data_IF_461235882566
#
_entry.id   IF_461235882566
#
_cell.length_a   1.000
_cell.length_b   1.000
_cell.length_c   1.000
_cell.angle_alpha   90.00
_cell.angle_beta   90.00
_cell.angle_gamma   90.00
#
_symmetry.space_group_name_H-M   'P 1'
#
loop_
_entity.id
_entity.type
_entity.pdbx_description
1 polymer ?
#
# COMPACT_ATOMS: atom_id res chain seq x y z
N UNK A 1 -4.36 10.55 2.28
CA UNK A 1 -5.69 10.81 2.63
C UNK A 1 -6.08 10.57 0.93
N UNK A 2 -5.66 11.60 0.00
CA UNK A 2 -6.36 11.30 -1.37
C UNK A 2 -6.11 10.29 -2.23
N UNK A 3 -5.11 9.01 -1.79
CA UNK A 3 -5.04 7.55 -2.33
C UNK A 3 -6.13 6.43 -1.99
N UNK A 4 -6.63 6.96 -0.87
CA UNK A 4 -7.29 6.39 0.43
C UNK A 4 -8.61 6.38 -0.34
N UNK A 5 -9.03 7.44 -0.64
CA UNK A 5 -10.37 8.13 -1.05
C UNK A 5 -10.42 7.50 -2.94
N UNK A 6 -9.30 7.21 -3.43
CA UNK A 6 -9.33 6.92 -4.78
C UNK A 6 -9.21 5.02 -4.64
N UNK A 7 -8.94 4.79 -3.73
CA UNK A 7 -8.99 3.56 -3.72
C UNK A 7 -10.39 2.77 -3.40
N UNK A 8 -10.82 3.49 -2.44
CA UNK A 8 -12.70 3.15 -2.13
C UNK A 8 -13.45 3.34 -3.75
N UNK A 9 -13.13 4.42 -4.64
CA UNK A 9 -14.36 4.77 -5.72
C UNK A 9 -14.68 3.75 -6.40
N UNK A 10 -13.97 2.37 -6.38
CA UNK A 10 -14.29 1.30 -7.28
C UNK A 10 -15.16 0.86 -7.11
N UNK A 11 -15.09 0.10 -5.40
CA UNK A 11 -16.76 -0.16 -5.14
C UNK A 11 -17.63 0.48 -4.89
N UNK A 12 -18.03 1.70 -4.09
CA UNK A 12 -18.78 2.67 -4.12
C UNK A 12 -19.31 2.87 -5.95
N UNK A 13 -18.51 3.11 -6.98
CA UNK A 13 -19.20 3.21 -8.25
C UNK A 13 -19.94 2.19 -8.79
N UNK A 14 -19.80 0.62 -8.33
CA UNK A 14 -20.26 -0.43 -8.49
C UNK A 14 -22.11 -0.33 -7.54
N UNK A 15 -21.97 0.02 -6.51
CA UNK A 15 -22.75 0.26 -5.41
C UNK A 15 -23.70 1.45 -5.52
N UNK A 16 -23.39 2.30 -6.10
CA UNK A 16 -24.01 3.43 -6.86
C UNK A 16 -24.92 3.17 -8.17
N UNK A 17 -24.32 2.28 -9.30
CA UNK A 17 -24.89 1.69 -10.39
C UNK A 17 -26.04 1.23 -9.73
N UNK A 18 -25.81 0.50 -8.70
CA UNK A 18 -27.05 -0.66 -8.64
C UNK A 18 -28.17 -0.13 -8.05
N UNK A 19 -27.77 1.26 -7.45
CA UNK A 19 -28.28 2.34 -6.18
C UNK A 19 -29.64 2.90 -7.36
N UNK A 20 -28.85 4.17 -8.41
CA UNK A 20 -29.43 4.32 -9.63
C UNK A 20 -30.50 3.46 -10.44
N UNK A 21 -30.02 2.21 -10.65
CA UNK A 21 -30.71 1.17 -11.42
C UNK A 21 -32.20 0.65 -10.83
N UNK A 22 -31.90 0.74 -9.20
CA UNK A 22 -33.53 0.05 -8.29
C UNK A 22 -34.27 1.55 -8.69
N UNK A 23 -33.53 2.98 -8.19
CA UNK A 23 -34.64 3.48 -8.17
C UNK A 23 -35.08 4.06 -9.45
N UNK A 24 -34.48 3.96 -10.96
CA UNK A 24 -35.05 3.85 -11.91
C UNK A 24 -35.95 2.98 -12.07
N UNK A 25 -36.15 1.53 -11.62
CA UNK A 25 -37.30 0.32 -11.84
C UNK A 25 -38.09 1.32 -10.97
N UNK A 26 -38.28 1.37 -9.68
CA UNK A 26 -39.03 1.93 -8.86
C UNK A 26 -39.90 3.01 -9.32
N UNK A 27 -38.91 4.13 -9.89
CA UNK A 27 -39.54 5.23 -10.53
C UNK A 27 -40.48 5.04 -11.28
N UNK A 28 -40.51 4.34 -12.45
CA UNK A 28 -41.11 3.83 -13.58
C UNK A 28 -42.69 3.09 -12.91
N UNK A 29 -42.27 2.40 -11.83
CA UNK A 29 -43.32 1.76 -10.72
C UNK A 29 -44.07 2.69 -10.22
N UNK A 30 -43.88 3.66 -9.80
CA UNK A 30 -44.59 4.66 -9.20
C UNK A 30 -45.84 5.45 -10.04
N UNK A 31 -44.57 6.15 -11.55
CA UNK A 31 -45.02 7.06 -11.86
C UNK A 31 -46.21 6.22 -13.27
N UNK A 32 -45.85 4.63 -13.25
CA UNK A 32 -47.20 4.25 -14.14
C UNK A 32 -48.57 4.28 -13.29
N UNK A 33 -48.18 3.57 -11.76
CA UNK A 33 -49.05 2.92 -10.75
C UNK A 33 -50.16 4.44 -9.96
N UNK A 34 -49.05 5.44 -9.91
CA UNK A 34 -50.06 6.91 -9.46
C UNK A 34 -50.41 7.96 -10.54
N UNK A 35 -50.47 7.50 -12.23
CA UNK A 35 -51.29 7.93 -13.29
C UNK A 35 -52.60 8.39 -12.83
N UNK A 36 -53.11 9.62 -12.86
CA UNK A 36 -54.16 9.78 -12.53
C UNK A 36 -54.71 10.51 -11.32
N UNK A 37 -53.91 10.30 -10.32
CA UNK A 37 -53.88 10.51 -8.85
C UNK A 37 -53.16 12.20 -8.49
N UNK A 38 -53.68 12.37 -7.56
CA UNK A 38 -53.40 13.68 -7.01
C UNK A 38 -51.68 13.66 -6.36
N UNK A 39 -51.57 12.67 -6.00
CA UNK A 39 -50.09 12.12 -5.60
C UNK A 39 -49.29 11.96 -6.59
N UNK A 40 -49.46 11.40 -7.69
CA UNK A 40 -49.10 11.36 -9.26
C UNK A 40 -48.56 12.55 -9.46
N UNK A 41 -49.59 13.24 -9.46
CA UNK A 41 -49.25 14.81 -10.08
C UNK A 41 -48.37 15.80 -9.29
N UNK A 42 -48.40 15.42 -8.05
CA UNK A 42 -47.13 16.20 -6.85
C UNK A 42 -46.06 15.70 -6.55
N UNK A 43 -46.11 14.16 -6.78
CA UNK A 43 -45.07 13.54 -6.19
C UNK A 43 -43.88 12.85 -7.84
N UNK A 44 -44.82 12.29 -8.38
CA UNK A 44 -44.30 11.02 -9.31
C UNK A 44 -45.31 11.60 -10.82
N UNK A 45 -45.16 12.68 -11.41
CA UNK A 45 -45.67 13.35 -12.94
C UNK A 45 -44.89 13.01 -14.04
N UNK A 46 -43.39 12.88 -13.92
CA UNK A 46 -42.68 11.85 -14.76
C UNK A 46 -41.83 11.06 -14.45
N UNK A 47 -40.83 10.34 -14.91
CA UNK A 47 -39.97 8.99 -14.22
C UNK A 47 -38.69 9.89 -13.78
N UNK A 48 -38.05 11.34 -14.41
CA UNK A 48 -37.38 11.92 -13.29
C UNK A 48 -37.65 12.55 -12.18
N UNK A 49 -38.84 12.95 -12.32
CA UNK A 49 -39.41 13.66 -10.86
C UNK A 49 -39.69 12.35 -10.04
N UNK A 50 -40.18 11.36 -10.19
CA UNK A 50 -40.18 10.09 -9.64
C UNK A 50 -38.96 9.58 -8.76
N UNK A 51 -38.02 9.83 -9.85
CA UNK A 51 -36.68 9.28 -9.23
C UNK A 51 -36.08 10.51 -8.47
N UNK A 52 -35.94 11.56 -8.56
CA UNK A 52 -36.19 12.40 -7.75
C UNK A 52 -36.43 12.61 -6.43
N UNK A 53 -38.02 12.59 -6.32
CA UNK A 53 -38.92 12.20 -5.18
C UNK A 53 -38.40 10.63 -4.13
N UNK A 54 -37.81 9.89 -5.05
CA UNK A 54 -37.35 8.77 -4.82
C UNK A 54 -35.92 8.48 -3.91
N UNK A 55 -35.30 9.20 -4.52
CA UNK A 55 -33.81 9.81 -4.33
C UNK A 55 -34.19 10.28 -2.70
N UNK A 56 -34.37 11.49 -2.72
CA UNK A 56 -34.43 12.57 -1.74
C UNK A 56 -35.03 12.29 -0.33
N UNK A 57 -36.68 12.18 -1.27
CA UNK A 57 -37.03 11.59 0.11
C UNK A 57 -36.70 9.58 0.52
N UNK A 58 -37.17 9.05 -0.49
CA UNK A 58 -36.97 7.36 -0.36
C UNK A 58 -35.48 7.19 -0.16
N UNK A 59 -34.15 7.52 -0.02
CA UNK A 59 -32.74 7.14 0.21
C UNK A 59 -32.38 8.29 0.98
N UNK A 60 -32.47 9.25 1.33
CA UNK A 60 -31.93 10.60 2.09
C UNK A 60 -32.72 10.36 3.18
N UNK A 61 -34.24 9.78 3.01
CA UNK A 61 -35.25 10.07 4.06
C UNK A 61 -35.72 11.25 4.33
N UNK A 62 -35.45 12.26 3.35
CA UNK A 62 -36.37 13.57 3.88
C UNK A 62 -37.60 13.70 3.65
N UNK A 63 -38.29 14.27 5.30
CA UNK A 63 -39.31 14.35 5.04
C UNK A 63 -40.30 13.12 4.94
N UNK A 64 -39.95 11.72 5.41
CA UNK A 64 -40.31 10.40 4.68
C UNK A 64 -41.97 10.63 4.94
N UNK A 65 -42.01 10.93 6.27
CA UNK A 65 -43.61 10.80 6.72
C UNK A 65 -44.82 11.50 5.92
N UNK A 66 -44.00 12.45 5.39
CA UNK A 66 -44.78 13.52 4.82
C UNK A 66 -45.23 12.68 3.08
N UNK A 67 -44.37 12.69 2.52
CA UNK A 67 -44.81 11.29 0.76
C UNK A 67 -45.16 10.32 1.80
N UNK A 68 -45.22 9.84 2.88
CA UNK A 68 -45.98 8.37 2.99
C UNK A 68 -47.07 8.36 3.38
N UNK A 69 -47.38 9.38 4.26
CA UNK A 69 -48.99 9.72 4.54
C UNK A 69 -49.90 9.67 3.12
N UNK A 70 -49.24 10.76 2.41
CA UNK A 70 -49.62 11.14 1.49
C UNK A 70 -49.98 9.84 0.01
N UNK A 71 -49.23 8.70 0.12
CA UNK A 71 -49.21 8.06 -0.61
C UNK A 71 -50.14 6.91 0.19
N UNK A 72 -50.07 6.40 1.28
CA UNK A 72 -50.77 5.42 1.83
C UNK A 72 -52.05 6.12 2.13
N UNK A 73 -52.92 7.38 2.36
CA UNK A 73 -53.68 8.35 2.10
C UNK A 73 -54.14 7.89 0.81
N UNK A 74 -54.19 7.56 0.05
CA UNK A 74 -54.18 6.82 -1.55
C UNK A 74 -54.75 5.70 -2.02
N UNK A 75 -53.99 4.92 -1.35
CA UNK A 75 -53.87 3.16 -1.05
C UNK A 75 -52.92 2.45 -0.43
N UNK A 76 -53.29 1.66 0.38
CA UNK A 76 -52.36 0.87 1.28
C UNK A 76 -51.25 0.43 0.34
N UNK A 77 -51.44 0.04 -0.05
CA UNK A 77 -50.53 -0.79 -1.46
C UNK A 77 -49.20 0.13 -1.84
N UNK A 78 -49.49 1.31 -2.04
CA UNK A 78 -48.54 1.98 -2.92
C UNK A 78 -47.72 2.30 -1.14
N UNK A 79 -48.16 2.71 -0.04
CA UNK A 79 -47.62 3.06 1.33
C UNK A 79 -46.85 1.54 1.69
N UNK A 80 -47.32 0.21 1.47
CA UNK A 80 -46.22 -1.23 1.30
C UNK A 80 -44.80 -0.70 0.13
N UNK A 81 -45.50 -0.84 -1.09
CA UNK A 81 -44.26 -0.58 -1.91
C UNK A 81 -43.12 0.34 -2.10
N UNK A 82 -43.90 1.49 -1.31
CA UNK A 82 -42.87 2.66 -0.88
C UNK A 82 -41.65 2.31 0.73
N UNK A 83 -42.38 1.77 1.27
CA UNK A 83 -41.47 0.66 2.57
C UNK A 83 -40.50 0.23 1.91
N UNK A 84 -41.28 -0.94 1.02
CA UNK A 84 -40.34 -2.17 0.50
C UNK A 84 -38.90 -1.53 -0.56
N UNK A 85 -39.12 -0.10 -0.96
CA UNK A 85 -38.17 0.62 -1.62
C UNK A 85 -37.41 1.02 -0.49
N UNK A 86 -38.07 1.40 0.69
CA UNK A 86 -36.78 2.29 1.44
C UNK A 86 -36.39 1.66 2.31
N UNK A 87 -36.81 -0.01 2.24
CA UNK A 87 -36.19 -0.87 3.19
C UNK A 87 -34.76 -1.12 2.17
N UNK A 88 -34.90 -1.89 0.77
CA UNK A 88 -34.08 -2.05 -0.02
C UNK A 88 -32.94 -0.88 -0.28
N UNK A 89 -33.32 0.38 -0.10
CA UNK A 89 -32.49 1.81 -0.22
C UNK A 89 -31.71 1.90 0.70
N UNK A 90 -32.31 1.90 1.76
CA UNK A 90 -31.35 1.43 3.26
C UNK A 90 -30.28 0.15 3.22
N UNK A 91 -31.08 -0.81 3.07
CA UNK A 91 -30.02 -2.02 3.03
C UNK A 91 -28.78 -1.88 1.78
N UNK A 92 -28.85 -1.04 0.97
CA UNK A 92 -28.27 -0.69 -0.07
C UNK A 92 -26.72 0.20 0.18
N UNK A 93 -27.21 1.11 0.87
CA UNK A 93 -26.34 2.01 1.70
C UNK A 93 -25.60 1.68 2.90
N UNK A 94 -26.13 0.68 3.95
CA UNK A 94 -25.71 0.09 4.63
C UNK A 94 -24.48 -0.46 3.90
N UNK A 95 -24.88 -1.09 3.24
CA UNK A 95 -23.59 -1.96 2.04
C UNK A 95 -22.54 -1.59 1.34
N UNK A 96 -23.21 -0.21 1.01
CA UNK A 96 -21.79 0.93 0.76
C UNK A 96 -20.71 1.20 1.88
N UNK A 97 -21.62 1.36 2.76
CA UNK A 97 -20.93 2.05 4.24
C UNK A 97 -19.34 0.92 4.66
N UNK A 98 -20.24 -0.36 4.73
CA UNK A 98 -19.43 -1.83 4.69
C UNK A 98 -18.27 -1.81 3.95
N UNK A 99 -18.76 -1.64 2.99
CA UNK A 99 -17.88 -2.12 1.86
C UNK A 99 -16.27 -0.98 1.26
N UNK A 100 -16.65 0.12 1.65
CA UNK A 100 -15.83 1.40 2.33
C UNK A 100 -15.06 1.06 3.41
N UNK A 101 -15.27 0.71 4.50
CA UNK A 101 -15.25 0.44 5.57
C UNK A 101 -14.06 -0.99 5.99
N UNK A 102 -14.66 -2.29 5.51
CA UNK A 102 -13.44 -3.12 4.82
C UNK A 102 -12.39 -2.67 4.00
N UNK A 103 -12.87 -1.44 2.79
CA UNK A 103 -11.70 -1.43 2.56
C UNK A 103 -10.40 -0.93 2.82
N UNK A 104 -10.49 0.19 3.60
CA UNK A 104 -10.17 0.31 4.82
C UNK A 104 -8.92 0.02 5.57
N UNK A 105 -10.06 -0.85 6.10
CA UNK A 105 -9.35 -2.25 7.17
C UNK A 105 -8.00 -2.73 5.93
N UNK A 106 -8.27 -3.38 4.74
CA UNK A 106 -7.90 -4.07 4.59
C UNK A 106 -6.79 -2.99 4.07
N UNK A 107 -6.40 -1.94 3.96
CA UNK A 107 -5.28 -1.33 3.56
C UNK A 107 -4.11 -0.92 4.80
N UNK A 108 -5.31 -0.88 6.02
CA UNK A 108 -4.55 -1.08 7.55
C UNK A 108 -3.88 -2.04 7.61
N UNK A 109 -4.44 -3.59 7.39
CA UNK A 109 -4.03 -4.43 7.28
C UNK A 109 -2.34 -5.04 6.40
N UNK A 110 -2.50 -4.50 5.29
CA UNK A 110 -1.84 -4.73 4.61
C UNK A 110 -0.48 -4.13 4.86
N UNK A 111 -0.61 -2.62 5.43
CA UNK A 111 0.52 -1.86 6.00
C UNK A 111 1.12 -2.37 7.32
N UNK A 112 0.48 -2.85 8.08
CA UNK A 112 0.61 -3.62 9.58
C UNK A 112 1.51 -4.97 9.44
N UNK A 113 0.97 -5.97 8.71
CA UNK A 113 1.16 -6.75 7.93
C UNK A 113 2.66 -6.98 7.69
N UNK A 114 2.92 -6.06 6.58
CA UNK A 114 4.62 -5.66 5.95
C UNK A 114 5.27 -5.56 6.78
N UNK A 115 5.15 -4.37 8.31
CA UNK A 115 5.48 -4.06 9.52
C UNK A 115 6.20 -5.74 10.11
N UNK A 116 4.53 -6.12 10.53
CA UNK A 116 5.09 -7.81 11.05
C UNK A 116 6.01 -8.57 10.68
N UNK A 117 5.93 -8.76 9.12
CA UNK A 117 6.70 -9.44 8.69
C UNK A 117 8.52 -9.12 8.78
N UNK A 118 8.59 -7.68 8.24
CA UNK A 118 10.07 -6.98 8.38
C UNK A 118 10.40 -7.73 9.92
N UNK A 119 9.58 -7.03 10.94
CA UNK A 119 10.21 -7.42 12.56
C UNK A 119 10.08 -8.66 12.54
N UNK A 120 9.56 -9.76 12.32
CA UNK A 120 9.70 -11.22 12.58
C UNK A 120 10.76 -12.05 12.01
N UNK A 121 11.23 -11.87 10.31
CA UNK A 121 12.16 -11.91 10.52
C UNK A 121 13.65 -10.94 10.54
N UNK A 122 13.60 -9.53 11.28
CA UNK A 122 14.70 -8.85 12.15
C UNK A 122 15.17 -10.05 13.25
N UNK A 123 14.10 -10.41 13.91
CA UNK A 123 14.27 -11.14 15.27
C UNK A 123 14.50 -12.65 14.83
N UNK A 124 14.03 -13.28 14.05
CA UNK A 124 14.44 -14.65 13.16
C UNK A 124 16.62 -14.30 13.20
N UNK A 125 16.86 -13.24 12.20
CA UNK A 125 18.17 -13.47 11.61
C UNK A 125 18.91 -13.09 12.91
N UNK A 126 18.27 -11.88 13.92
CA UNK A 126 19.02 -11.42 15.06
C UNK A 126 19.70 -13.03 15.95
N UNK A 127 18.97 -13.87 15.95
CA UNK A 127 18.89 -14.64 16.84
C UNK A 127 19.94 -15.89 16.05
N UNK A 128 19.50 -16.14 14.80
CA UNK A 128 20.67 -16.86 14.16
C UNK A 128 22.41 -16.22 14.08
N UNK A 129 22.42 -14.88 14.04
CA UNK A 129 23.47 -14.21 14.14
C UNK A 129 23.76 -14.64 15.72
N UNK A 130 23.34 -14.55 16.61
CA UNK A 130 23.43 -14.75 18.15
C UNK A 130 24.37 -16.06 18.40
N UNK A 131 23.34 -16.72 17.59
CA UNK A 131 23.83 -18.06 17.71
C UNK A 131 25.81 -18.39 17.13
N UNK A 132 25.61 -17.75 15.73
CA UNK A 132 26.90 -17.86 14.97
C UNK A 132 28.13 -17.32 15.90
N UNK A 133 28.01 -16.25 16.47
CA UNK A 133 28.55 -15.26 17.43
C UNK A 133 29.16 -16.03 18.83
N UNK A 134 28.08 -16.75 18.95
CA UNK A 134 27.80 -17.42 20.47
C UNK A 134 29.42 -18.94 20.07
N UNK A 135 29.38 -19.47 19.15
CA UNK A 135 29.76 -20.57 18.19
C UNK A 135 31.64 -19.91 18.12
N UNK A 136 31.11 -18.88 17.42
CA UNK A 136 32.70 -18.03 17.27
C UNK A 136 33.77 -17.37 18.46
N UNK A 137 33.47 -17.75 19.62
CA UNK A 137 34.18 -17.26 20.80
C UNK A 137 34.26 -15.51 21.32
N UNK A 138 33.68 -15.00 20.07
CA UNK A 138 33.67 -13.18 20.07
C UNK A 138 32.59 -12.90 20.91
N UNK A 139 33.51 -12.11 21.79
CA UNK A 139 32.53 -11.05 23.04
C UNK A 139 31.76 -10.12 21.98
N UNK A 140 30.86 -9.57 22.48
CA UNK A 140 30.12 -8.70 21.53
C UNK A 140 31.09 -6.99 22.31
N UNK A 141 31.58 -6.70 21.07
CA UNK A 141 32.75 -5.89 21.43
C UNK A 141 31.86 -4.37 21.11
N UNK A 142 30.85 -3.88 21.58
CA UNK A 142 30.00 -2.82 21.60
C UNK A 142 29.19 -2.68 22.88
N UNK A 143 29.03 -1.08 22.47
CA UNK A 143 28.25 -0.27 23.97
C UNK A 143 26.84 -0.23 23.67
N UNK A 144 26.75 -0.23 22.39
CA UNK A 144 25.21 -0.24 21.87
C UNK A 144 24.72 -1.84 21.90
N UNK A 145 23.94 -2.31 22.22
CA UNK A 145 23.41 -3.57 22.37
C UNK A 145 22.94 -4.41 21.62
N UNK A 146 23.84 -4.09 20.57
CA UNK A 146 23.37 -5.01 19.55
C UNK A 146 24.86 -5.42 18.77
N UNK A 147 24.92 -6.89 18.10
CA UNK A 147 26.56 -7.46 18.36
C UNK A 147 26.77 -6.83 16.90
N UNK A 148 28.07 -6.32 16.61
CA UNK A 148 28.84 -5.73 15.43
C UNK A 148 28.97 -7.20 14.68
N UNK A 149 28.43 -7.33 13.57
CA UNK A 149 28.37 -8.15 12.28
C UNK A 149 29.71 -7.75 11.18
N UNK A 150 30.70 -8.98 11.52
CA UNK A 150 31.96 -9.51 10.47
C UNK A 150 31.54 -9.71 9.06
N UNK A 151 32.37 -9.75 8.42
CA UNK A 151 32.29 -10.28 7.01
C UNK A 151 31.95 -11.93 7.25
N UNK A 152 32.92 -12.00 7.97
CA UNK A 152 32.49 -14.12 8.24
C UNK A 152 31.28 -14.29 8.88
N UNK A 153 31.10 -13.38 9.86
CA UNK A 153 29.52 -13.81 10.26
C UNK A 153 28.58 -13.94 9.29
N UNK A 154 28.61 -12.41 8.41
CA UNK A 154 27.90 -12.55 7.34
C UNK A 154 27.84 -13.67 6.15
N UNK A 155 28.82 -14.07 6.17
CA UNK A 155 29.09 -15.15 5.02
C UNK A 155 28.83 -16.09 5.51
N UNK A 156 28.45 -16.41 6.78
CA UNK A 156 27.92 -18.00 7.66
C UNK A 156 26.67 -18.12 7.49
N UNK A 157 25.85 -16.47 8.36
CA UNK A 157 24.59 -16.47 7.81
C UNK A 157 23.98 -16.62 6.94
N UNK A 158 24.66 -16.25 5.53
CA UNK A 158 24.46 -16.77 4.41
C UNK A 158 24.63 -18.00 3.82
N UNK A 159 25.42 -19.06 4.56
CA UNK A 159 25.26 -20.32 3.91
C UNK A 159 24.16 -21.13 5.28
N UNK A 160 23.19 -20.29 6.05
CA UNK A 160 22.31 -20.88 6.46
C UNK A 160 20.82 -20.91 5.34
N UNK A 161 20.65 -22.06 5.26
CA UNK A 161 19.25 -22.22 4.43
C UNK A 161 18.17 -21.58 5.26
N UNK A 162 18.20 -21.52 6.35
CA UNK A 162 16.82 -20.91 7.18
C UNK A 162 16.99 -19.48 6.84
N UNK A 163 17.99 -18.63 7.07
CA UNK A 163 18.27 -17.12 6.94
C UNK A 163 18.33 -16.94 5.58
N UNK A 164 18.83 -17.62 4.53
CA UNK A 164 18.26 -17.43 3.22
C UNK A 164 16.92 -17.82 2.59
N UNK A 165 16.44 -18.39 3.04
CA UNK A 165 14.25 -18.50 3.33
C UNK A 165 13.99 -17.25 3.89
N UNK A 166 14.25 -17.22 4.82
CA UNK A 166 13.67 -15.62 6.02
C UNK A 166 14.00 -14.48 4.88
N UNK A 167 15.44 -14.05 3.94
CA UNK A 167 15.62 -13.26 3.33
C UNK A 167 14.53 -13.37 1.95
N UNK A 168 14.29 -14.36 1.70
CA UNK A 168 13.72 -14.81 0.25
C UNK A 168 12.39 -14.78 0.87
N UNK A 169 11.96 -14.57 1.73
CA UNK A 169 10.33 -14.38 2.63
C UNK A 169 10.04 -12.60 2.10
N UNK A 170 11.17 -12.27 2.35
CA UNK A 170 11.03 -10.29 2.30
C UNK A 170 11.09 -10.32 1.50
N UNK A 171 11.66 -11.12 -0.27
CA UNK A 171 12.14 -10.43 -1.44
C UNK A 171 13.13 -9.71 -1.79
N UNK A 172 14.07 -10.19 -0.73
CA UNK A 172 15.50 -9.39 -0.88
C UNK A 172 16.73 -10.09 -2.56
N UNK A 173 16.72 -9.66 -3.24
CA UNK A 173 17.57 -10.06 -4.04
C UNK A 173 19.53 -10.86 -3.69
N UNK A 174 19.18 -11.89 -3.42
CA UNK A 174 20.49 -12.38 -2.56
C UNK A 174 21.68 -12.52 -3.31
N UNK A 175 21.42 -12.96 -4.47
CA UNK A 175 22.54 -12.73 -5.48
C UNK A 175 23.36 -11.04 -5.63
N UNK A 176 22.64 -10.17 -5.59
CA UNK A 176 23.07 -8.81 -5.11
C UNK A 176 23.64 -8.54 -3.98
N UNK A 177 22.82 -8.66 -2.88
CA UNK A 177 23.18 -8.90 -1.27
C UNK A 177 24.94 -9.62 -1.22
N UNK A 178 24.96 -10.59 -2.11
CA UNK A 178 26.32 -11.61 -1.90
C UNK A 178 27.48 -10.22 -2.22
N UNK A 179 26.96 -10.12 -3.81
CA UNK A 179 27.95 -9.26 -4.42
C UNK A 179 27.90 -7.46 -3.91
N UNK A 180 27.25 -7.64 -3.51
CA UNK A 180 27.03 -5.76 -2.36
C UNK A 180 27.93 -6.29 -1.28
N UNK A 181 27.83 -7.83 -0.71
CA UNK A 181 28.85 -7.83 0.55
C UNK A 181 30.08 -7.48 0.60
N UNK A 182 30.43 -8.13 -0.27
CA UNK A 182 31.90 -7.83 -0.69
C UNK A 182 32.53 -6.57 -0.39
N UNK A 183 31.57 -5.28 -1.13
CA UNK A 183 32.00 -3.95 -1.29
C UNK A 183 31.97 -3.56 0.14
N UNK A 184 30.40 -3.73 1.09
CA UNK A 184 30.07 -3.26 2.27
C UNK A 184 31.43 -3.12 3.41
N UNK A 185 32.29 -4.55 3.04
CA UNK A 185 33.34 -4.45 4.18
C UNK A 185 34.55 -4.48 3.19
N UNK A 186 34.76 -3.69 2.29
CA UNK A 186 35.84 -2.95 2.03
C UNK A 186 36.38 -1.56 2.56
N UNK A 187 35.78 -0.82 3.16
CA UNK A 187 36.04 0.00 4.02
C UNK A 187 35.90 0.12 5.56
N UNK A 188 35.28 -1.27 6.28
CA UNK A 188 34.79 -1.37 7.60
C UNK A 188 34.94 -2.48 7.46
N UNK A 189 35.50 -2.76 8.98
CA UNK A 189 35.68 -4.68 9.14
C UNK A 189 34.38 -4.92 9.73
N UNK A 190 33.55 -4.03 10.62
CA UNK A 190 31.94 -4.71 11.40
C UNK A 190 31.15 -3.47 10.54
N UNK A 191 29.50 -3.90 10.75
CA UNK A 191 28.41 -3.55 10.69
C UNK A 191 27.43 -3.85 11.60
N UNK A 192 26.94 -2.83 12.02
CA UNK A 192 26.09 -2.66 13.73
C UNK A 192 24.61 -3.05 13.07
N UNK A 193 24.09 -4.35 13.59
CA UNK A 193 22.63 -4.78 13.57
C UNK A 193 21.87 -4.14 12.46
N UNK A 194 21.25 -2.85 13.16
CA UNK A 194 20.37 -2.24 12.21
C UNK A 194 20.97 -1.98 11.09
N UNK A 195 21.90 -1.44 10.93
CA UNK A 195 22.73 -0.94 9.26
C UNK A 195 22.61 -2.01 8.46
N UNK A 196 23.09 -3.31 9.19
CA UNK A 196 23.20 -4.34 8.45
C UNK A 196 21.29 -4.42 7.96
N UNK A 197 20.60 -4.18 8.57
CA UNK A 197 18.93 -4.82 8.66
C UNK A 197 18.56 -3.51 7.45
N UNK A 198 19.16 -2.41 7.52
CA UNK A 198 18.34 -1.29 6.86
C UNK A 198 19.56 -1.53 4.46
N UNK A 199 20.26 -2.28 5.12
CA UNK A 199 20.99 -2.58 3.57
C UNK A 199 20.49 -3.51 2.74
N UNK A 200 19.98 -4.42 3.79
CA UNK A 200 19.54 -6.00 3.30
C UNK A 200 17.55 -5.53 2.75
N UNK A 201 17.40 -4.44 3.44
CA UNK A 201 15.67 -4.04 3.14
C UNK A 201 15.72 -3.09 1.83
N UNK A 202 17.07 -2.59 1.50
CA UNK A 202 17.50 -1.44 0.43
C UNK A 202 17.68 -2.89 -0.85
N UNK A 203 18.04 -4.36 -1.00
CA UNK A 203 18.18 -4.96 -1.38
C UNK A 203 16.80 -6.01 -2.07
N UNK A 204 15.70 -5.02 -1.49
CA UNK A 204 14.25 -5.83 -1.53
C UNK A 204 13.95 -5.55 -2.96
N UNK A 205 13.21 -6.61 -4.13
CA UNK A 205 12.94 -6.05 -5.34
C UNK A 205 12.02 -5.17 -5.07
N UNK A 206 10.64 -5.31 -4.57
CA UNK A 206 9.95 -4.24 -3.86
C UNK A 206 10.25 -3.06 -4.06
N UNK A 207 11.00 -3.03 -3.85
CA UNK A 207 11.78 -1.13 -3.46
C UNK A 207 11.25 0.01 -4.33
N UNK A 208 11.06 0.69 -4.88
CA UNK A 208 10.61 1.75 -5.68
C UNK A 208 11.93 2.55 -5.70
N UNK A 209 12.66 2.75 -6.83
CA UNK A 209 13.37 3.86 -7.28
C UNK A 209 12.98 4.94 -6.99
N UNK A 210 13.65 5.70 -6.22
CA UNK A 210 13.00 7.39 -5.62
C UNK A 210 13.56 8.49 -6.27
N UNK A 211 13.50 9.58 -6.77
CA UNK A 211 13.81 10.79 -7.25
C UNK A 211 15.19 10.93 -6.44
N UNK A 212 15.56 10.94 -5.03
CA UNK A 212 16.79 10.73 -4.63
C UNK A 212 17.64 9.52 -4.86
N UNK A 213 17.29 8.43 -5.06
CA UNK A 213 17.99 6.82 -5.37
C UNK A 213 18.70 7.75 -6.66
N UNK A 214 17.70 8.32 -7.45
CA UNK A 214 18.76 8.87 -8.94
C UNK A 214 19.76 10.09 -8.38
N UNK A 215 19.21 10.79 -8.12
CA UNK A 215 20.63 12.07 -7.55
C UNK A 215 22.13 11.32 -6.66
N UNK A 216 21.52 10.40 -6.18
CA UNK A 216 22.37 9.50 -5.23
C UNK A 216 23.58 8.87 -6.33
N UNK A 217 23.04 8.11 -7.85
CA UNK A 217 23.52 7.25 -8.95
C UNK A 217 24.33 8.91 -9.73
N UNK A 218 23.75 9.99 -9.61
CA UNK A 218 24.71 11.19 -10.47
C UNK A 218 25.52 11.94 -9.97
N UNK A 219 25.56 11.68 -8.19
CA UNK A 219 26.50 11.77 -7.40
C UNK A 219 27.73 11.05 -7.68
N UNK A 220 27.43 9.84 -7.34
CA UNK A 220 28.29 9.06 -7.27
C UNK A 220 29.21 8.62 -8.84
N UNK A 221 28.40 9.00 -10.44
CA UNK A 221 29.29 9.06 -10.85
C UNK A 221 29.88 10.18 -11.29
N UNK A 222 29.04 11.28 -10.70
CA UNK A 222 29.87 12.40 -11.06
C UNK A 222 31.47 12.45 -9.81
N UNK A 223 31.32 11.85 -9.24
CA UNK A 223 32.65 11.67 -8.36
C UNK A 223 33.81 10.65 -9.06
N UNK A 224 33.30 9.84 -9.43
CA UNK A 224 34.43 8.38 -10.43
C UNK A 224 34.19 9.26 -11.42
N UNK A 225 33.57 9.76 -12.03
CA UNK A 225 34.52 10.39 -13.57
C UNK A 225 35.05 11.56 -12.92
N UNK A 226 35.42 12.35 -11.98
CA UNK A 226 36.44 13.24 -11.56
C UNK A 226 37.33 12.26 -11.20
N UNK A 227 37.36 11.23 -10.50
CA UNK A 227 38.44 10.31 -9.92
C UNK A 227 39.38 9.99 -11.25
N UNK A 228 38.59 9.21 -12.24
CA UNK A 228 38.78 8.72 -13.77
C UNK A 228 39.83 9.96 -14.38
N UNK A 229 39.19 11.54 -14.43
CA UNK A 229 39.98 12.33 -15.09
C UNK A 229 41.12 12.49 -14.28
N UNK A 230 41.46 12.55 -13.46
CA UNK A 230 42.83 13.04 -12.18
C UNK A 230 43.46 12.04 -12.86
N UNK A 231 43.00 10.76 -12.53
CA UNK A 231 44.08 9.83 -12.77
C UNK A 231 44.69 9.46 -14.23
N UNK A 232 43.38 10.04 -15.00
CA UNK A 232 44.31 10.04 -16.64
C UNK A 232 45.29 11.00 -16.74
N UNK A 233 45.14 12.62 -16.15
CA UNK A 233 45.70 13.23 -16.14
C UNK A 233 47.30 13.19 -15.25
N UNK A 234 47.19 12.92 -14.17
CA UNK A 234 48.29 12.19 -13.91
C UNK A 234 49.39 11.27 -14.34
N UNK A 235 48.50 10.34 -15.31
CA UNK A 235 49.33 9.18 -16.06
C UNK A 235 49.98 9.77 -17.21
N UNK A 236 49.12 10.90 -17.95
CA UNK A 236 49.56 11.30 -18.78
C UNK A 236 50.67 12.72 -18.95
N UNK A 237 50.53 13.08 -17.79
CA UNK A 237 51.85 14.15 -17.03
C UNK A 237 53.01 13.15 -16.62
N UNK A 238 52.56 11.73 -16.30
CA UNK A 238 54.00 10.99 -15.90
C UNK A 238 54.58 10.40 -17.08
N UNK A 239 53.96 10.06 -18.27
CA UNK A 239 54.02 9.45 -19.73
C UNK A 239 54.98 10.69 -20.40
N UNK A 240 54.46 12.13 -20.05
CA UNK A 240 55.20 13.24 -20.18
C UNK A 240 56.70 13.63 -19.96
N UNK A 241 56.71 12.88 -18.88
CA UNK A 241 58.05 13.64 -17.69
C UNK A 241 59.27 12.66 -18.37
N UNK A 242 58.92 11.50 -18.85
CA UNK A 242 59.43 9.95 -19.03
C UNK A 242 59.87 9.66 -17.59
N UNK A 243 58.98 9.56 -16.48
CA UNK A 243 59.34 8.37 -15.66
C UNK A 243 58.32 7.27 -15.28
N UNK A 244 59.55 6.22 -15.09
CA UNK A 244 58.79 4.95 -15.18
C UNK A 244 57.68 4.41 -14.15
N UNK A 245 57.21 3.63 -14.57
CA UNK A 245 55.98 3.14 -13.80
C UNK A 245 56.56 2.78 -12.15
N UNK A 246 55.88 2.77 -10.91
CA UNK A 246 56.16 1.99 -9.98
C UNK A 246 55.98 0.90 -10.01
N UNK A 247 57.06 -0.12 -9.53
CA UNK A 247 56.87 -1.52 -9.38
C UNK A 247 56.04 -2.01 -7.71
#
# INVERSE_FOLDING_TARGET
MMKGLVAGIRPVTVTLSILTLVIYIFGVMFTQMTRGSTVGTRYFGGVGDSMGTLLLHGVFLEEIPTVFNAVGSESWFFGALLLIFVLIGSFLVVNLLVGVLCETVRVVSMVEQEHITVTNVKDKLYHMLEHIMEFQNVTPSSTSGHGLISKTEFCALLQLPEAVRCLQELGVDLVGLVDLGQHVFEGTSELDFPAFMELVLQLRGSNKATVKDVVYLLHFLREEFCYMRRMMEENMLRHNAGVPPPQ
#
